data_IF_066226426038
#
_entry.id   IF_066226426038
#
_cell.length_a   1.000
_cell.length_b   1.000
_cell.length_c   1.000
_cell.angle_alpha   90.00
_cell.angle_beta   90.00
_cell.angle_gamma   90.00
#
_symmetry.space_group_name_H-M   'P 1'
#
loop_
_entity.id
_entity.type
_entity.pdbx_description
1 polymer ?
#
# COMPACT_ATOMS: atom_id res chain seq x y z
N UNK A 1 -1.25 2.00 30.35
CA UNK A 1 -1.23 0.68 29.22
C UNK A 1 0.56 0.97 29.23
N UNK A 2 1.07 -0.73 29.48
CA UNK A 2 2.43 -0.55 29.41
C UNK A 2 3.18 0.09 28.07
N UNK A 3 4.03 0.77 28.50
CA UNK A 3 4.83 1.77 27.24
C UNK A 3 4.74 0.72 26.01
N UNK A 4 5.51 -1.00 26.46
CA UNK A 4 5.42 -1.77 24.98
C UNK A 4 4.28 -1.98 24.66
N UNK A 5 3.37 -2.32 25.05
CA UNK A 5 1.76 -2.16 24.53
C UNK A 5 1.14 -0.99 23.55
N UNK A 6 1.86 0.29 24.12
CA UNK A 6 1.82 1.04 23.49
C UNK A 6 2.26 1.19 21.87
N UNK A 7 3.60 0.90 21.95
CA UNK A 7 4.44 1.11 21.15
C UNK A 7 3.97 0.27 19.80
N UNK A 8 3.97 -1.04 20.06
CA UNK A 8 3.56 -2.45 19.63
C UNK A 8 2.24 -2.14 18.97
N UNK A 9 1.38 -1.71 19.01
CA UNK A 9 -0.05 -1.05 18.44
C UNK A 9 -0.19 -0.02 17.96
N UNK A 10 0.87 1.04 18.10
CA UNK A 10 0.26 2.42 17.43
C UNK A 10 1.55 2.70 16.48
N UNK A 11 2.87 2.23 16.71
CA UNK A 11 4.02 2.63 16.09
C UNK A 11 4.64 1.52 15.35
N UNK A 12 4.35 0.11 15.60
CA UNK A 12 4.65 -1.24 14.61
C UNK A 12 4.25 -0.83 13.41
N UNK A 13 2.67 -0.55 12.82
CA UNK A 13 1.85 -0.21 12.03
C UNK A 13 2.35 0.75 11.12
N UNK A 14 2.83 1.82 11.48
CA UNK A 14 3.27 2.81 10.97
C UNK A 14 5.17 2.26 10.57
N UNK A 15 5.60 2.01 11.03
CA UNK A 15 7.24 1.51 11.02
C UNK A 15 7.05 -0.25 9.29
N UNK A 16 5.91 -0.68 9.19
CA UNK A 16 5.56 -1.64 8.91
C UNK A 16 5.16 -0.94 7.47
N UNK A 17 4.43 -0.12 7.34
CA UNK A 17 3.63 0.51 6.21
C UNK A 17 5.10 1.45 5.35
N UNK A 18 5.56 2.35 6.01
CA UNK A 18 7.01 3.15 5.59
C UNK A 18 7.95 1.89 5.11
N UNK A 19 8.31 0.87 5.85
CA UNK A 19 8.63 -0.63 5.07
C UNK A 19 8.48 -0.64 3.87
N UNK A 20 7.28 -0.98 3.94
CA UNK A 20 6.66 -1.05 2.43
C UNK A 20 6.48 0.07 1.65
N UNK A 21 6.49 0.96 1.86
CA UNK A 21 6.42 1.95 0.71
C UNK A 21 8.05 2.03 0.14
N UNK A 22 8.73 1.99 1.46
CA UNK A 22 10.38 2.13 0.78
C UNK A 22 10.82 0.87 0.17
N UNK A 23 10.31 -0.14 0.64
CA UNK A 23 10.49 -1.23 -0.32
C UNK A 23 9.74 -1.32 -2.03
N UNK A 24 8.64 -1.05 -2.44
CA UNK A 24 7.92 -0.98 -3.32
C UNK A 24 8.54 0.39 -4.70
N UNK A 25 8.50 1.12 -3.66
CA UNK A 25 9.36 2.66 -4.37
C UNK A 25 11.01 2.27 -4.93
N UNK A 26 11.57 1.24 -4.09
CA UNK A 26 12.97 1.32 -4.67
C UNK A 26 13.11 0.39 -5.39
N UNK A 27 12.45 -0.16 -6.02
CA UNK A 27 12.32 -1.48 -7.81
C UNK A 27 11.67 -0.51 -8.57
N UNK A 28 12.88 -0.71 -10.05
CA UNK A 28 11.97 -0.70 -11.16
C UNK A 28 11.72 -1.56 -11.58
N UNK A 29 10.60 -1.42 -12.89
CA UNK A 29 10.20 -2.87 -13.82
C UNK A 29 11.55 -3.96 -13.93
N UNK A 30 13.14 -3.06 -14.84
CA UNK A 30 13.63 -3.28 -14.86
C UNK A 30 14.99 -3.92 -14.21
N UNK A 31 14.72 -3.94 -12.74
CA UNK A 31 16.16 -3.72 -12.29
C UNK A 31 15.77 -4.28 -10.54
N UNK A 32 15.18 -5.93 -11.11
CA UNK A 32 15.20 -6.51 -9.97
C UNK A 32 16.35 -7.37 -9.30
N UNK A 33 17.58 -7.02 -10.11
CA UNK A 33 18.71 -7.79 -9.50
C UNK A 33 19.47 -6.94 -8.41
N UNK A 34 19.60 -7.40 -7.45
CA UNK A 34 20.22 -6.65 -5.68
C UNK A 34 21.73 -7.62 -5.80
N UNK A 35 21.88 -7.78 -6.90
CA UNK A 35 23.16 -8.56 -7.00
C UNK A 35 24.40 -8.06 -6.69
N UNK A 36 24.26 -6.62 -7.67
CA UNK A 36 25.07 -5.32 -7.56
C UNK A 36 25.66 -5.22 -6.09
N UNK A 37 24.33 -5.10 -5.50
CA UNK A 37 24.47 -4.18 -4.05
C UNK A 37 25.26 -5.25 -3.11
N UNK A 38 24.82 -6.80 -2.97
CA UNK A 38 25.32 -7.74 -2.37
C UNK A 38 26.45 -7.66 -2.82
N UNK A 39 27.07 -7.52 -3.76
CA UNK A 39 28.35 -7.51 -4.50
C UNK A 39 29.27 -6.56 -3.55
N UNK A 40 28.49 -5.32 -3.47
CA UNK A 40 29.12 -4.00 -2.48
C UNK A 40 29.50 -3.75 -1.47
N UNK A 41 28.18 -4.49 -0.46
CA UNK A 41 28.48 -4.41 0.94
C UNK A 41 28.78 -5.83 1.42
N UNK A 42 29.03 -6.98 0.87
CA UNK A 42 28.88 -8.15 1.47
C UNK A 42 30.45 -8.78 0.70
N UNK A 43 31.17 -9.03 1.31
CA UNK A 43 32.54 -9.51 1.08
C UNK A 43 32.34 -11.02 2.01
N UNK A 44 31.15 -11.46 2.51
CA UNK A 44 31.33 -12.90 3.56
C UNK A 44 30.07 -13.73 2.71
N UNK A 45 31.06 -14.89 2.11
CA UNK A 45 30.57 -15.66 1.67
C UNK A 45 28.77 -15.88 2.30
N UNK A 46 28.75 -16.43 3.45
CA UNK A 46 27.77 -16.87 4.25
C UNK A 46 26.43 -16.04 4.43
N UNK A 47 26.26 -14.74 4.55
CA UNK A 47 25.51 -13.27 3.96
C UNK A 47 24.52 -13.43 2.79
N UNK A 48 25.94 -14.00 1.38
CA UNK A 48 25.22 -14.09 0.10
C UNK A 48 24.57 -15.61 -0.09
N UNK A 49 24.79 -16.38 0.64
CA UNK A 49 24.15 -17.74 0.77
C UNK A 49 23.03 -17.33 1.08
N UNK A 50 23.36 -16.91 2.61
CA UNK A 50 21.71 -16.29 3.56
C UNK A 50 20.56 -15.95 2.59
N UNK A 51 20.88 -14.31 1.85
CA UNK A 51 20.37 -13.42 1.11
C UNK A 51 19.98 -14.16 -0.38
N UNK A 52 20.62 -15.04 -0.65
CA UNK A 52 19.92 -15.98 -2.34
C UNK A 52 19.08 -17.21 -1.57
N UNK A 53 19.33 -17.44 0.07
CA UNK A 53 18.10 -18.56 0.07
C UNK A 53 16.98 -17.73 0.67
N UNK A 54 17.00 -16.80 1.21
CA UNK A 54 15.93 -15.62 0.92
C UNK A 54 15.10 -15.44 0.13
N UNK A 55 16.05 -15.04 -0.89
CA UNK A 55 15.26 -14.38 -2.37
C UNK A 55 14.68 -15.63 -3.01
N UNK A 56 14.87 -16.99 -2.97
CA UNK A 56 14.52 -18.07 -3.32
C UNK A 56 13.91 -18.58 -2.77
N UNK A 57 13.33 -18.38 -1.16
CA UNK A 57 11.91 -18.87 -0.65
C UNK A 57 10.97 -17.87 -0.95
N UNK A 58 11.21 -16.41 -1.19
CA UNK A 58 10.17 -15.11 -1.62
C UNK A 58 9.61 -15.60 -2.50
N UNK A 59 10.67 -15.90 -3.59
CA UNK A 59 10.27 -16.02 -5.33
C UNK A 59 9.38 -17.42 -5.39
N UNK A 60 9.79 -18.42 -4.87
CA UNK A 60 8.63 -19.66 -4.63
C UNK A 60 8.21 -19.73 -4.20
N UNK A 61 7.75 -19.09 -3.11
CA UNK A 61 6.73 -18.38 -2.33
C UNK A 61 5.71 -17.53 -3.51
N UNK A 62 5.93 -16.46 -3.66
CA UNK A 62 5.55 -15.72 -5.14
C UNK A 62 4.52 -16.31 -5.87
N UNK A 63 5.41 -17.43 -6.71
CA UNK A 63 5.15 -18.46 -7.66
C UNK A 63 4.25 -19.15 -7.54
N UNK A 64 4.05 -19.75 -5.89
CA UNK A 64 3.02 -20.45 -5.49
C UNK A 64 1.83 -19.47 -5.42
N UNK A 65 2.20 -18.82 -5.02
CA UNK A 65 0.55 -17.61 -4.67
C UNK A 65 0.49 -17.26 -6.20
N UNK A 66 1.30 -17.13 -7.06
CA UNK A 66 1.12 -16.56 -8.59
C UNK A 66 -0.11 -17.93 -8.76
N UNK A 67 0.55 -19.08 -9.25
CA UNK A 67 -0.65 -19.89 -9.44
C UNK A 67 -1.35 -20.11 -9.23
N UNK A 68 -1.79 -19.82 -7.42
CA UNK A 68 -3.17 -19.90 -7.01
C UNK A 68 -3.98 -19.07 -7.65
N UNK A 69 -2.87 -17.73 -7.15
CA UNK A 69 -4.20 -16.67 -8.64
C UNK A 69 -4.62 -16.96 -9.43
N UNK A 70 -3.78 -17.34 -10.59
CA UNK A 70 -4.24 -17.92 -12.00
C UNK A 70 -5.05 -18.86 -11.86
N UNK A 71 -4.73 -19.77 -11.19
CA UNK A 71 -5.99 -20.82 -10.83
C UNK A 71 -7.39 -20.63 -10.43
N UNK A 72 -6.87 -19.54 -9.49
CA UNK A 72 -8.63 -19.24 -9.20
C UNK A 72 -8.48 -17.29 -8.93
N UNK A 73 -8.81 -16.95 -9.79
CA UNK A 73 -8.87 -15.58 -10.52
C UNK A 73 -10.13 -15.23 -9.59
N UNK A 74 -11.16 -15.77 -9.65
CA UNK A 74 -12.31 -14.88 -9.61
C UNK A 74 -12.64 -15.32 -8.07
N UNK A 75 -11.92 -16.47 -6.86
CA UNK A 75 -12.24 -16.62 -5.86
C UNK A 75 -11.45 -15.85 -5.31
N UNK A 76 -10.57 -15.30 -5.56
CA UNK A 76 -9.33 -14.48 -5.14
C UNK A 76 -9.94 -12.84 -5.15
N UNK A 77 -10.61 -12.39 -6.36
CA UNK A 77 -11.05 -11.13 -6.32
C UNK A 77 -12.71 -11.17 -5.15
N UNK A 78 -13.24 -12.27 -5.16
CA UNK A 78 -14.43 -12.15 -4.48
C UNK A 78 -13.89 -12.15 -2.73
N UNK A 79 -12.90 -12.81 -2.49
CA UNK A 79 -12.41 -12.81 -1.80
C UNK A 79 -12.10 -11.67 -1.29
N UNK A 80 -11.15 -10.78 -1.83
CA UNK A 80 -11.13 -9.49 -1.60
C UNK A 80 -12.00 -8.67 -1.55
N UNK A 81 -13.23 -8.78 -1.85
CA UNK A 81 -14.22 -8.24 -2.01
C UNK A 81 -15.28 -8.02 -0.89
N UNK A 82 -14.97 -9.56 -0.20
CA UNK A 82 -15.90 -9.65 0.63
C UNK A 82 -15.02 -9.18 2.43
N UNK A 83 -13.35 -9.60 1.99
CA UNK A 83 -12.76 -8.41 3.19
C UNK A 83 -12.88 -7.23 3.11
N UNK A 84 -13.27 -6.47 2.25
CA UNK A 84 -13.22 -5.32 2.15
C UNK A 84 -14.96 -4.70 2.49
N UNK A 85 -15.77 -5.43 2.17
CA UNK A 85 -17.09 -5.03 2.54
C UNK A 85 -17.06 -5.49 4.07
N UNK A 86 -15.81 -6.84 4.97
CA UNK A 86 -16.54 -7.15 6.14
C UNK A 86 -15.72 -6.05 6.91
N UNK A 87 -14.57 -5.23 6.20
CA UNK A 87 -13.97 -4.32 7.07
C UNK A 87 -14.85 -3.30 7.07
N UNK A 88 -15.29 -2.61 6.26
CA UNK A 88 -16.46 -1.70 5.60
C UNK A 88 -17.37 -1.98 7.02
N UNK A 89 -18.01 -2.98 6.69
CA UNK A 89 -18.86 -3.39 7.93
C UNK A 89 -18.63 -3.55 9.38
N UNK A 90 -17.58 -3.69 9.50
CA UNK A 90 -16.67 -3.44 10.89
C UNK A 90 -16.72 -2.51 10.82
N UNK A 91 -15.72 -1.62 10.50
CA UNK A 91 -15.50 -0.26 10.49
C UNK A 91 -16.84 0.44 11.29
N UNK A 92 -17.98 0.48 10.07
CA UNK A 92 -18.97 1.50 10.76
C UNK A 92 -19.96 0.45 12.03
N UNK A 93 -19.58 -0.91 12.06
CA UNK A 93 -20.99 -1.50 12.78
C UNK A 93 -20.03 -1.65 14.55
N UNK A 94 -18.69 -1.00 14.65
CA UNK A 94 -18.08 -0.80 15.78
C UNK A 94 -18.76 -0.46 16.79
N UNK A 95 -20.63 -1.01 17.11
CA UNK A 95 -21.04 -0.20 18.14
C UNK A 95 -20.93 -0.72 19.17
N UNK A 96 -21.37 0.93 20.33
CA UNK A 96 -21.11 0.47 21.83
C UNK A 96 -21.92 -0.91 22.71
N UNK A 97 -21.65 -1.52 22.38
CA UNK A 97 -21.86 -2.84 23.76
C UNK A 97 -20.55 -3.02 24.48
N UNK A 98 -21.09 -3.23 25.64
CA UNK A 98 -19.86 -3.19 27.51
C UNK A 98 -18.58 -4.10 26.78
N UNK A 99 -17.76 -3.68 26.99
CA UNK A 99 -16.25 -4.59 26.95
C UNK A 99 -16.61 -6.24 27.01
N UNK A 100 -16.66 -6.80 25.82
CA UNK A 100 -17.38 -8.18 25.08
C UNK A 100 -16.01 -9.07 24.49
N UNK A 101 -15.80 -9.89 24.59
CA UNK A 101 -15.13 -10.60 23.66
C UNK A 101 -15.35 -10.08 22.03
N UNK A 102 -16.57 -9.99 21.86
CA UNK A 102 -17.20 -9.95 20.75
C UNK A 102 -16.02 -8.44 20.22
N UNK A 103 -16.01 -7.36 20.48
CA UNK A 103 -15.65 -5.94 20.47
C UNK A 103 -13.96 -6.55 20.42
N UNK A 104 -13.43 -7.40 21.01
CA UNK A 104 -11.85 -7.46 20.54
C UNK A 104 -11.81 -8.00 19.53
N UNK A 105 -12.48 -9.09 19.35
CA UNK A 105 -12.49 -9.58 17.86
C UNK A 105 -12.89 -9.12 16.64
N UNK A 106 -13.70 -7.99 16.87
CA UNK A 106 -13.90 -7.17 16.06
C UNK A 106 -12.59 -6.09 15.29
N UNK A 107 -11.91 -5.62 16.33
CA UNK A 107 -10.86 -4.82 16.45
C UNK A 107 -9.88 -5.67 15.75
N UNK A 108 -10.13 -6.79 16.00
CA UNK A 108 -8.66 -7.89 15.41
C UNK A 108 -8.97 -7.77 13.85
N UNK A 109 -10.27 -7.95 13.81
CA UNK A 109 -10.70 -8.25 12.15
C UNK A 109 -10.13 -7.40 11.44
N UNK A 110 -11.11 -5.98 11.83
CA UNK A 110 -10.27 -4.41 11.50
C UNK A 110 -8.84 -4.04 10.72
N UNK A 111 -8.28 -4.41 11.57
CA UNK A 111 -6.45 -4.39 11.60
C UNK A 111 -6.38 -5.31 10.70
N UNK A 112 -6.46 -6.92 10.82
CA UNK A 112 -6.24 -8.24 9.57
C UNK A 112 -6.70 -7.59 8.36
N UNK A 113 -8.50 -6.96 8.20
CA UNK A 113 -8.11 -6.75 6.70
C UNK A 113 -7.76 -5.14 6.20
N UNK A 114 -7.01 -4.60 7.05
CA UNK A 114 -5.99 -3.26 6.71
C UNK A 114 -4.94 -4.06 6.85
N UNK A 115 -3.88 -4.81 7.07
CA UNK A 115 -3.04 -5.84 6.96
C UNK A 115 -3.55 -6.20 5.32
N UNK A 116 -4.05 -7.08 5.17
CA UNK A 116 -4.59 -7.61 3.81
C UNK A 116 -4.32 -6.70 2.99
N UNK A 117 -5.41 -5.44 3.02
CA UNK A 117 -5.04 -4.47 2.28
C UNK A 117 -3.69 -3.79 1.58
N UNK A 118 -3.28 -3.72 3.00
CA UNK A 118 -1.82 -3.34 2.97
C UNK A 118 -0.75 -4.48 2.21
N UNK A 119 -0.97 -5.49 2.13
CA UNK A 119 -0.16 -6.95 1.59
C UNK A 119 -0.73 -6.61 -0.09
N UNK A 120 -1.92 -6.45 0.05
CA UNK A 120 -2.33 -5.86 -1.49
C UNK A 120 -1.85 -5.21 -2.43
N UNK A 121 -1.89 -3.43 -1.79
CA UNK A 121 -1.27 -3.20 -2.53
C UNK A 121 0.23 -2.97 -2.43
N UNK A 122 0.81 -3.66 -1.68
CA UNK A 122 2.49 -4.18 -2.27
C UNK A 122 2.04 -4.72 -3.08
N UNK A 123 1.28 -6.52 -3.67
CA UNK A 123 1.81 -7.10 -4.25
C UNK A 123 1.32 -6.94 -5.78
N UNK A 124 0.32 -5.30 -5.23
CA UNK A 124 -0.08 -4.56 -7.15
C UNK A 124 1.30 -4.01 -7.19
N UNK A 125 1.73 -3.01 -6.64
CA UNK A 125 3.08 -2.09 -6.76
C UNK A 125 3.99 -2.89 -7.36
N UNK A 126 4.45 -4.35 -6.19
CA UNK A 126 5.77 -4.91 -6.82
C UNK A 126 5.82 -5.89 -8.23
N UNK A 127 4.27 -6.22 -8.30
CA UNK A 127 3.94 -7.10 -9.55
C UNK A 127 2.94 -6.86 -10.38
N UNK A 128 3.09 -5.78 -10.59
CA UNK A 128 1.90 -5.70 -11.69
C UNK A 128 2.16 -5.77 -13.19
N UNK A 129 3.48 -5.63 -13.99
CA UNK A 129 3.38 -7.25 -14.50
C UNK A 129 2.90 -8.21 -14.36
N UNK A 130 2.77 -9.02 -13.38
CA UNK A 130 2.29 -10.37 -13.13
C UNK A 130 0.37 -9.96 -12.96
N UNK A 131 0.15 -8.77 -12.48
CA UNK A 131 -1.61 -8.32 -12.50
C UNK A 131 -2.03 -8.45 -13.71
N UNK A 132 -0.97 -7.63 -14.58
CA UNK A 132 -1.04 -7.07 -16.24
C UNK A 132 -1.20 -8.54 -16.80
N UNK A 133 -0.50 -9.71 -16.65
CA UNK A 133 -0.55 -11.08 -16.84
C UNK A 133 -2.03 -11.95 -17.06
N UNK A 134 -2.19 -11.73 -15.41
CA UNK A 134 -3.48 -12.03 -15.12
C UNK A 134 -4.94 -11.19 -16.14
N UNK A 135 -4.85 -10.29 -15.43
CA UNK A 135 -5.62 -9.21 -16.40
C UNK A 135 -5.40 -10.11 -18.11
N UNK A 136 -4.57 -10.00 -18.89
CA UNK A 136 -4.72 -10.69 -20.14
C UNK A 136 -5.02 -12.17 -20.24
N UNK A 137 -4.94 -13.18 -19.05
CA UNK A 137 -5.49 -14.19 -19.12
C UNK A 137 -7.05 -14.36 -18.77
N UNK A 138 -7.44 -13.25 -18.54
CA UNK A 138 -8.94 -13.78 -17.97
C UNK A 138 -9.75 -12.47 -18.81
N UNK A 139 -8.94 -11.55 -19.05
CA UNK A 139 -10.06 -10.29 -20.40
C UNK A 139 -9.64 -10.37 -21.58
N UNK A 140 -10.51 -9.79 -22.49
CA UNK A 140 -9.57 -10.02 -23.85
C UNK A 140 -9.67 -8.64 -24.25
N UNK A 141 -8.81 -8.50 -25.28
CA UNK A 141 -7.64 -7.13 -25.41
C UNK A 141 -8.68 -6.00 -25.54
N UNK A 142 -10.27 -6.16 -26.05
CA UNK A 142 -11.38 -5.77 -26.69
C UNK A 142 -11.81 -5.22 -25.78
N UNK A 143 -12.43 -6.01 -24.78
CA UNK A 143 -12.92 -5.47 -23.16
C UNK A 143 -11.45 -4.43 -21.93
N UNK A 144 -10.61 -4.85 -22.27
CA UNK A 144 -10.04 -3.70 -21.71
C UNK A 144 -9.22 -2.70 -22.56
N UNK A 145 -9.63 -2.58 -23.53
CA UNK A 145 -9.57 -1.49 -24.33
C UNK A 145 -11.20 -0.47 -24.14
N UNK A 146 -11.98 -1.08 -24.17
CA UNK A 146 -13.16 -0.64 -23.66
C UNK A 146 -13.35 -0.05 -22.46
N UNK A 147 -12.87 -0.37 -21.27
CA UNK A 147 -12.61 0.42 -20.31
C UNK A 147 -11.78 1.50 -20.31
N UNK A 148 -10.36 0.99 -20.78
CA UNK A 148 -9.05 1.97 -20.64
C UNK A 148 -9.29 3.37 -21.65
N UNK A 149 -10.45 3.19 -22.56
CA UNK A 149 -10.80 4.52 -23.42
C UNK A 149 -10.96 5.72 -22.98
N UNK A 150 -11.69 5.17 -21.70
CA UNK A 150 -12.30 6.28 -20.75
C UNK A 150 -11.41 6.90 -19.73
N UNK A 151 -9.97 6.71 -19.66
CA UNK A 151 -8.72 7.33 -18.99
C UNK A 151 -8.07 7.89 -19.61
N UNK A 152 -8.56 9.56 -19.70
CA UNK A 152 -7.77 10.31 -20.40
C UNK A 152 -7.24 11.42 -19.77
N UNK A 153 -6.12 11.64 -19.02
CA UNK A 153 -5.89 12.99 -18.46
C UNK A 153 -4.24 13.44 -18.21
N UNK A 154 -3.98 14.55 -17.57
CA UNK A 154 -2.59 15.47 -17.47
C UNK A 154 -2.43 15.00 -16.63
N UNK A 155 -0.84 14.27 -16.32
CA UNK A 155 -0.11 14.19 -15.44
C UNK A 155 1.40 14.07 -15.40
N UNK A 156 2.04 15.08 -14.69
CA UNK A 156 2.97 15.53 -14.46
C UNK A 156 3.59 16.56 -16.41
N UNK A 157 2.30 17.84 -16.72
CA UNK A 157 2.73 18.02 -17.88
C UNK A 157 2.57 16.76 -19.28
N UNK A 158 2.37 15.44 -18.53
CA UNK A 158 2.43 14.42 -20.52
C UNK A 158 0.81 14.31 -20.15
N UNK A 159 0.47 13.59 -21.19
CA UNK A 159 -0.89 12.79 -21.13
C UNK A 159 -1.16 11.75 -20.74
N UNK A 160 -1.83 11.16 -20.44
CA UNK A 160 -1.92 9.49 -20.13
C UNK A 160 -3.29 8.87 -20.63
N UNK A 161 -3.15 8.28 -21.40
CA UNK A 161 -4.15 7.48 -22.12
C UNK A 161 -4.07 6.54 -22.84
N UNK A 162 -5.12 5.77 -23.21
CA UNK A 162 -4.77 4.66 -23.79
C UNK A 162 -3.85 4.72 -24.96
N UNK A 163 -3.87 6.04 -26.07
CA UNK A 163 -3.10 6.40 -27.26
C UNK A 163 -1.74 6.46 -26.94
N UNK A 164 -1.25 7.14 -25.55
CA UNK A 164 -0.13 7.53 -24.97
C UNK A 164 0.81 5.95 -24.39
N UNK A 165 0.01 5.47 -23.83
CA UNK A 165 0.62 3.92 -23.15
C UNK A 165 0.18 2.87 -23.32
N UNK A 166 -0.65 2.81 -24.42
CA UNK A 166 -0.69 1.56 -25.16
C UNK A 166 -1.80 0.38 -23.31
N UNK A 167 -2.65 -0.27 -23.82
CA UNK A 167 -3.20 -1.05 -22.85
C UNK A 167 -2.42 -1.49 -21.49
N UNK A 168 -0.83 -2.11 -21.59
CA UNK A 168 -0.08 -2.96 -21.18
C UNK A 168 0.53 -1.71 -19.77
N UNK A 169 0.91 -0.08 -20.61
CA UNK A 169 1.40 0.19 -20.21
C UNK A 169 0.60 1.32 -18.98
N UNK A 170 -1.26 1.59 -19.58
CA UNK A 170 -1.67 2.06 -19.20
C UNK A 170 -2.38 1.53 -18.00
N UNK A 171 -2.45 -0.01 -17.74
CA UNK A 171 -2.92 -0.41 -16.89
C UNK A 171 -1.70 -0.62 -15.75
N UNK A 172 -0.19 -0.69 -15.89
CA UNK A 172 1.02 -0.48 -14.87
C UNK A 172 0.83 0.68 -14.52
N UNK A 173 0.91 1.71 -15.12
CA UNK A 173 0.37 3.33 -14.77
C UNK A 173 -0.32 2.88 -13.43
N UNK A 174 -1.89 2.53 -13.67
CA UNK A 174 -2.80 3.05 -12.92
C UNK A 174 -2.87 2.06 -11.55
N UNK A 175 -2.27 0.92 -12.23
CA UNK A 175 -1.84 -0.15 -10.95
C UNK A 175 -0.81 0.23 -9.55
N UNK A 176 0.45 0.92 -9.99
CA UNK A 176 1.04 1.54 -9.46
C UNK A 176 0.65 2.73 -8.61
N UNK A 177 0.33 3.82 -9.69
CA UNK A 177 -0.32 4.69 -8.57
C UNK A 177 -1.32 4.77 -7.47
N UNK A 178 -2.39 3.74 -7.87
CA UNK A 178 -3.06 2.98 -6.96
C UNK A 178 -2.62 2.52 -5.55
N UNK A 179 -1.52 1.70 -6.23
CA UNK A 179 -1.03 0.78 -5.09
C UNK A 179 -0.41 2.23 -3.93
N UNK A 180 0.42 3.47 -4.31
CA UNK A 180 1.38 4.29 -4.10
C UNK A 180 -0.04 5.26 -3.09
N UNK A 181 -1.25 5.69 -3.86
CA UNK A 181 -2.13 6.39 -2.93
C UNK A 181 -2.29 6.01 -1.89
N UNK A 182 -2.94 4.17 -2.14
CA UNK A 182 -3.23 3.29 -0.88
C UNK A 182 -2.44 3.30 0.66
N UNK A 183 -0.72 3.09 -0.09
CA UNK A 183 0.34 3.06 0.85
C UNK A 183 0.17 4.41 1.95
N UNK A 184 -0.07 5.07 1.22
CA UNK A 184 0.17 6.73 1.44
C UNK A 184 -1.13 6.58 2.60
N UNK A 185 -2.50 6.58 1.98
CA UNK A 185 -3.70 6.59 2.67
C UNK A 185 -3.38 5.28 4.34
N UNK A 186 -2.61 4.11 4.20
CA UNK A 186 -2.75 3.82 5.23
C UNK A 186 -1.67 4.57 6.46
N UNK A 187 -0.57 4.83 5.86
CA UNK A 187 0.45 5.95 7.08
C UNK A 187 -0.77 6.68 7.05
N UNK A 188 -0.81 7.98 6.18
CA UNK A 188 -1.76 9.08 7.10
C UNK A 188 -2.62 8.43 8.35
N UNK A 189 -3.55 7.38 8.00
CA UNK A 189 -4.51 6.50 8.81
C UNK A 189 -3.97 6.47 10.24
N UNK A 190 -2.70 5.73 10.28
CA UNK A 190 -1.57 5.02 11.06
C UNK A 190 -1.41 6.07 12.08
N UNK A 191 -0.51 6.75 11.32
CA UNK A 191 -0.42 8.40 12.25
C UNK A 191 -1.23 8.89 13.20
N UNK A 192 -2.22 9.59 11.87
CA UNK A 192 -2.91 10.08 12.76
C UNK A 192 -3.94 9.10 14.14
N UNK A 193 -3.84 8.22 13.94
CA UNK A 193 -4.71 7.45 14.84
C UNK A 193 -3.73 7.30 16.43
N UNK A 194 -2.25 7.03 15.83
CA UNK A 194 -0.99 7.47 16.88
C UNK A 194 -0.97 8.25 17.46
N UNK A 195 -1.37 9.61 16.94
CA UNK A 195 -0.61 11.04 17.57
C UNK A 195 -2.08 11.79 18.05
N UNK A 196 -3.31 11.12 17.75
CA UNK A 196 -4.62 11.31 18.48
C UNK A 196 -4.94 10.56 19.88
N UNK A 197 -4.02 9.73 20.28
CA UNK A 197 -4.13 8.62 21.64
C UNK A 197 -3.09 9.36 22.24
N UNK A 198 -2.13 9.53 21.73
CA UNK A 198 -0.62 10.65 22.52
C UNK A 198 -1.63 11.68 23.15
N UNK A 199 -1.78 12.75 22.30
CA UNK A 199 -1.94 14.36 22.35
C UNK A 199 -3.74 14.55 22.19
N UNK A 200 -4.57 13.52 22.32
CA UNK A 200 -5.81 13.84 22.23
C UNK A 200 -6.63 15.07 21.17
N UNK A 201 -5.54 16.08 20.88
CA UNK A 201 -5.77 17.10 20.08
C UNK A 201 -6.27 16.24 17.99
N UNK A 202 -7.06 16.46 18.15
CA UNK A 202 -7.69 16.05 16.74
C UNK A 202 -7.02 17.23 15.37
N UNK A 203 -7.16 18.06 15.73
CA UNK A 203 -6.37 19.26 14.79
C UNK A 203 -4.93 19.39 14.91
N UNK A 204 -4.38 18.78 15.80
CA UNK A 204 -2.43 18.52 15.85
C UNK A 204 -2.25 17.67 15.19
N UNK A 205 -2.88 16.40 15.52
CA UNK A 205 -2.65 14.73 15.38
C UNK A 205 -2.87 15.19 13.42
N UNK A 206 -3.80 15.65 12.87
CA UNK A 206 -3.92 16.15 11.58
C UNK A 206 -2.62 16.63 11.13
N UNK A 207 -2.05 17.89 11.60
CA UNK A 207 -0.97 18.22 11.13
C UNK A 207 -0.28 17.84 11.10
N UNK A 208 0.07 16.79 12.40
CA UNK A 208 1.44 15.93 12.46
C UNK A 208 1.16 14.91 11.41
N UNK A 209 -0.02 14.26 11.19
CA UNK A 209 -0.51 13.05 10.45
C UNK A 209 0.67 13.56 8.91
N UNK A 210 -0.05 14.34 8.62
CA UNK A 210 0.07 15.46 6.94
C UNK A 210 1.73 15.83 6.94
N UNK A 211 2.00 16.41 8.07
CA UNK A 211 3.81 16.34 8.34
C UNK A 211 4.41 15.03 7.64
N UNK A 212 4.55 14.29 8.13
CA UNK A 212 4.74 13.20 8.35
C UNK A 212 4.43 12.31 6.74
N UNK A 213 3.02 12.14 6.37
CA UNK A 213 3.29 11.77 4.98
C UNK A 213 3.96 12.37 3.95
N UNK A 214 3.87 14.02 3.71
CA UNK A 214 4.33 14.71 2.97
C UNK A 214 5.82 14.86 3.09
N UNK A 215 6.48 14.44 4.23
CA UNK A 215 8.10 14.96 4.24
C UNK A 215 8.03 13.53 3.72
N UNK A 216 7.21 11.89 4.42
CA UNK A 216 8.01 10.87 3.58
C UNK A 216 7.75 10.65 2.10
N UNK A 217 6.49 11.18 1.35
CA UNK A 217 6.48 11.36 -0.21
C UNK A 217 8.00 11.97 -0.59
N UNK A 218 8.17 13.13 0.08
CA UNK A 218 9.30 14.03 -0.83
C UNK A 218 10.47 12.81 -0.40
N UNK A 219 10.40 12.58 0.36
CA UNK A 219 11.73 11.71 0.59
C UNK A 219 12.00 10.70 -0.08
N UNK A 220 10.94 10.04 -0.60
CA UNK A 220 10.80 8.83 -1.01
C UNK A 220 11.04 9.13 -2.54
N UNK A 221 10.21 10.32 -3.06
CA UNK A 221 10.52 10.89 -4.33
C UNK A 221 12.18 11.32 -4.69
N UNK A 222 12.95 12.35 -3.71
CA UNK A 222 13.85 12.45 -3.49
C UNK A 222 15.29 10.99 -3.72
N UNK A 223 14.36 10.15 -3.09
CA UNK A 223 15.76 9.02 -3.04
C UNK A 223 15.44 8.03 -4.25
N UNK A 224 14.06 8.55 -5.56
CA UNK A 224 14.37 7.39 -6.34
C UNK A 224 15.03 8.43 -7.39
N UNK A 225 15.58 9.61 -7.25
CA UNK A 225 16.06 10.50 -8.11
C UNK A 225 17.83 9.84 -8.41
N UNK A 226 18.59 8.89 -7.10
CA UNK A 226 19.92 7.95 -7.23
C UNK A 226 19.53 6.54 -7.84
N UNK A 227 18.47 6.51 -8.35
CA UNK A 227 18.03 5.42 -8.93
C UNK A 227 18.50 5.94 -10.59
N UNK A 228 19.40 5.46 -11.51
CA UNK A 228 19.33 5.53 -12.88
C UNK A 228 18.16 5.26 -13.71
N UNK A 229 17.70 5.53 -14.19
CA UNK A 229 16.09 5.83 -15.30
C UNK A 229 14.82 6.67 -14.36
N UNK A 230 14.96 7.25 -13.03
CA UNK A 230 13.88 7.54 -12.67
C UNK A 230 14.26 9.01 -12.11
N UNK A 231 13.46 10.41 -12.34
CA UNK A 231 13.25 11.58 -11.84
C UNK A 231 12.32 11.57 -10.92
N UNK A 232 12.82 11.87 -9.75
CA UNK A 232 11.64 12.34 -9.00
C UNK A 232 10.61 13.14 -9.41
N UNK A 233 9.36 13.03 -9.45
CA UNK A 233 7.68 14.20 -9.84
C UNK A 233 7.09 14.26 -8.20
N UNK A 234 6.76 15.81 -8.94
CA UNK A 234 6.47 16.57 -7.73
C UNK A 234 4.93 16.22 -7.98
N UNK A 235 4.19 15.57 -8.95
CA UNK A 235 2.84 15.18 -9.23
C UNK A 235 3.03 13.97 -8.15
N UNK A 236 3.91 13.23 -7.95
CA UNK A 236 4.12 11.61 -6.99
C UNK A 236 3.52 12.21 -5.80
N UNK A 237 4.60 13.71 -5.18
CA UNK A 237 4.70 13.81 -3.92
C UNK A 237 2.70 14.32 -4.00
N UNK A 238 2.48 14.92 -4.60
CA UNK A 238 1.31 15.98 -4.64
C UNK A 238 -0.22 13.78 -4.28
N UNK A 239 0.30 13.29 -4.88
CA UNK A 239 -0.86 12.24 -5.22
C UNK A 239 -0.63 11.31 -4.25
N UNK A 240 0.67 11.09 -3.56
CA UNK A 240 0.78 10.70 -2.36
C UNK A 240 0.30 11.28 -0.98
N UNK A 241 0.73 12.51 -0.85
CA UNK A 241 -0.26 13.74 -0.18
C UNK A 241 -1.74 13.26 -0.21
N UNK A 242 -2.33 13.25 -1.75
CA UNK A 242 -4.02 13.13 -1.60
C UNK A 242 -4.28 11.64 -0.71
N UNK A 243 -3.55 11.21 -0.82
CA UNK A 243 -3.47 9.54 -0.27
C UNK A 243 -3.66 9.72 1.13
N UNK A 244 -2.70 10.10 1.76
CA UNK A 244 -2.48 10.43 3.00
C UNK A 244 -3.67 10.94 3.60
N UNK A 245 -4.04 12.30 3.09
CA UNK A 245 -4.99 13.00 3.37
C UNK A 245 -6.18 12.57 3.40
N UNK A 246 -6.88 11.93 2.31
CA UNK A 246 -7.95 10.99 2.71
C UNK A 246 -7.72 9.52 3.75
N UNK A 247 -6.48 9.17 3.69
CA UNK A 247 -6.40 7.87 5.17
C UNK A 247 -6.57 8.81 6.29
N UNK A 248 -5.54 10.26 6.81
CA UNK A 248 -6.15 10.69 7.92
C UNK A 248 -7.56 11.15 7.81
N UNK A 249 -8.32 11.78 7.05
CA UNK A 249 -9.33 12.31 6.83
C UNK A 249 -10.57 10.53 7.47
N UNK A 250 -10.47 9.57 7.25
CA UNK A 250 -10.70 8.56 7.21
C UNK A 250 -10.75 8.33 9.23
N UNK A 251 -9.81 8.23 9.73
CA UNK A 251 -8.96 8.29 10.93
C UNK A 251 -10.12 8.86 12.01
N UNK A 252 -9.83 10.80 11.04
CA UNK A 252 -10.67 11.56 11.88
C UNK A 252 -12.12 11.08 12.06
N UNK A 253 -12.74 10.42 10.95
CA UNK A 253 -14.05 10.44 11.27
C UNK A 253 -14.49 9.35 11.94
N UNK A 254 -13.78 8.11 11.71
CA UNK A 254 -14.10 7.06 12.65
C UNK A 254 -13.60 7.88 14.08
N UNK A 255 -12.77 8.31 14.51
CA UNK A 255 -12.28 8.71 15.95
C UNK A 255 -13.61 9.54 16.55
N UNK A 256 -13.94 10.50 15.43
CA UNK A 256 -15.00 11.19 15.89
C UNK A 256 -16.26 10.88 16.04
N UNK A 257 -16.94 10.21 15.47
CA UNK A 257 -17.87 9.02 15.53
C UNK A 257 -17.94 8.41 16.71
N UNK A 258 -16.72 7.97 17.04
CA UNK A 258 -16.47 7.00 18.32
C UNK A 258 -16.45 8.05 19.36
N UNK A 259 -16.28 9.45 19.69
CA UNK A 259 -16.14 10.16 20.39
C UNK A 259 -17.75 10.64 20.72
N UNK A 260 -18.49 10.92 19.70
CA UNK A 260 -19.80 12.04 19.82
C UNK A 260 -21.13 10.98 20.63
N UNK A 261 -20.90 9.34 20.59
CA UNK A 261 -21.52 8.54 21.13
C UNK A 261 -21.25 8.00 22.44
N UNK A 262 -19.80 8.58 22.85
CA UNK A 262 -18.73 8.16 24.14
C UNK A 262 -19.57 8.74 25.56
#
# INVERSE_FOLDING_TARGET
MNHIKYILINLVPIAIVMAIIFIASSQTSDQQDISPVLDTVTDENWVRVTAASILQLVNTGAETILMFMFTYPYAIIIMGAVLVLLALVTFFRVRKSRQSAAKKTLKTFVYLTLIIISIGAVFLAINSSTVIELARANFSLDQLRTLLQQVQFTYSGQEVSLATHGVDGLLEFVLRKSAHFTLFALLGFFVFLASIKLNGRYFRSFIIAMSIVIAYAALDEYRQTFIPSRSGMVADVILDAAGGLFGTGMAWLKTSISRRFS
#
